data_IF_649636406628
#
_entry.id   IF_649636406628
#
_cell.length_a   1.000
_cell.length_b   1.000
_cell.length_c   1.000
_cell.angle_alpha   90.00
_cell.angle_beta   90.00
_cell.angle_gamma   90.00
#
_symmetry.space_group_name_H-M   'P 1'
#
loop_
_entity.id
_entity.type
_entity.pdbx_description
1 polymer ?
#
# COMPACT_ATOMS: atom_id res chain seq x y z
N UNK A 1 18.15 3.88 5.35
CA UNK A 1 18.02 4.15 3.65
C UNK A 1 18.43 2.40 3.32
N UNK A 2 17.74 1.94 2.34
CA UNK A 2 17.44 0.87 1.87
C UNK A 2 18.48 0.50 0.92
N UNK A 3 19.21 -0.70 1.12
CA UNK A 3 20.61 -1.27 0.71
C UNK A 3 20.01 -2.36 -0.66
N UNK A 4 20.54 -1.86 -1.88
CA UNK A 4 19.87 -2.08 -3.11
C UNK A 4 20.72 -3.52 -3.35
N UNK A 5 20.10 -4.40 -3.51
CA UNK A 5 20.24 -6.10 -4.10
C UNK A 5 19.30 -6.42 -4.95
N UNK A 6 20.53 -6.79 -5.46
CA UNK A 6 19.85 -7.87 -7.18
C UNK A 6 19.23 -8.71 -7.13
N UNK A 7 18.07 -8.96 -7.70
CA UNK A 7 17.30 -9.78 -7.96
C UNK A 7 16.96 -9.86 -9.33
N UNK A 8 16.39 -11.21 -9.79
CA UNK A 8 16.78 -11.64 -11.03
C UNK A 8 15.15 -12.47 -11.06
N UNK A 9 14.19 -11.99 -12.06
CA UNK A 9 12.78 -12.20 -12.37
C UNK A 9 12.46 -12.84 -14.00
N UNK A 10 11.95 -13.59 -14.52
CA UNK A 10 11.43 -13.65 -15.68
C UNK A 10 10.16 -12.52 -15.74
N UNK A 11 9.94 -11.92 -16.88
CA UNK A 11 8.95 -10.81 -16.98
C UNK A 11 7.90 -10.87 -18.53
N UNK A 12 6.45 -11.12 -18.52
CA UNK A 12 5.98 -11.29 -19.73
C UNK A 12 6.36 -10.25 -20.64
N UNK A 13 6.35 -10.86 -22.23
CA UNK A 13 6.88 -9.50 -23.05
C UNK A 13 6.28 -7.98 -23.36
N UNK A 14 4.84 -8.09 -22.93
CA UNK A 14 4.32 -6.96 -22.49
C UNK A 14 4.49 -6.35 -21.72
N UNK A 15 4.75 -6.67 -20.16
CA UNK A 15 5.84 -5.71 -18.95
C UNK A 15 6.83 -5.15 -19.47
N UNK A 16 7.78 -6.08 -20.27
CA UNK A 16 8.82 -5.68 -20.68
C UNK A 16 8.79 -4.71 -22.24
N UNK A 17 7.90 -4.44 -23.13
CA UNK A 17 7.74 -3.58 -23.50
C UNK A 17 7.40 -2.15 -22.92
N UNK A 18 5.87 -2.54 -22.03
CA UNK A 18 5.55 -1.50 -21.54
C UNK A 18 7.09 -0.69 -20.66
N UNK A 19 7.50 -1.23 -19.81
CA UNK A 19 9.32 -0.60 -18.85
C UNK A 19 9.84 0.04 -19.94
N UNK A 20 10.20 -0.28 -21.23
CA UNK A 20 10.65 0.37 -22.11
C UNK A 20 9.88 1.41 -22.58
N UNK A 21 9.02 1.65 -22.98
CA UNK A 21 8.10 2.71 -23.23
C UNK A 21 7.62 3.71 -22.65
N UNK A 22 7.73 3.48 -21.37
CA UNK A 22 8.03 4.46 -20.33
C UNK A 22 9.46 4.99 -19.56
N UNK A 23 10.71 4.19 -20.24
CA UNK A 23 11.81 4.74 -20.16
C UNK A 23 12.31 5.87 -21.02
N UNK A 24 11.40 5.15 -22.33
CA UNK A 24 11.45 6.74 -23.24
C UNK A 24 11.14 7.33 -23.01
N UNK A 25 9.92 7.47 -22.91
CA UNK A 25 8.64 8.64 -22.60
C UNK A 25 9.20 9.79 -21.67
N UNK A 26 9.72 8.84 -20.59
CA UNK A 26 9.92 10.05 -19.23
C UNK A 26 11.39 10.12 -19.20
N UNK A 27 12.64 9.59 -20.28
CA UNK A 27 13.17 9.76 -20.35
C UNK A 27 14.18 9.09 -18.33
N UNK A 28 14.02 7.83 -18.15
CA UNK A 28 14.66 7.58 -17.57
C UNK A 28 15.17 6.48 -18.21
N UNK A 29 16.20 5.75 -17.42
CA UNK A 29 17.25 4.16 -17.81
C UNK A 29 15.95 3.30 -17.48
N UNK A 30 16.21 2.06 -17.96
CA UNK A 30 15.25 0.75 -17.86
C UNK A 30 15.41 0.67 -16.49
N UNK A 31 16.25 0.84 -15.68
CA UNK A 31 16.21 -0.43 -14.13
C UNK A 31 15.44 1.12 -13.22
N UNK A 32 15.48 2.00 -13.64
CA UNK A 32 14.75 3.40 -13.09
C UNK A 32 13.10 3.14 -13.11
N UNK A 33 13.06 3.27 -14.42
CA UNK A 33 11.51 2.85 -14.73
C UNK A 33 11.06 1.95 -14.41
N UNK A 34 11.72 0.84 -14.39
CA UNK A 34 11.46 -0.64 -13.78
C UNK A 34 10.97 -0.34 -12.31
N UNK A 35 12.07 0.49 -11.58
CA UNK A 35 11.74 0.46 -9.70
C UNK A 35 10.82 1.18 -9.20
N UNK A 36 10.19 2.54 -10.15
CA UNK A 36 9.29 3.51 -9.90
C UNK A 36 8.10 2.83 -10.24
N UNK A 37 7.79 1.52 -11.14
CA UNK A 37 7.11 1.05 -11.53
C UNK A 37 6.29 -0.18 -10.65
N UNK A 38 7.34 -0.88 -9.73
CA UNK A 38 7.25 -1.89 -8.72
C UNK A 38 7.26 -0.84 -7.36
N UNK A 39 8.04 0.33 -7.45
CA UNK A 39 7.32 0.85 -5.71
C UNK A 39 5.24 1.07 -5.47
N UNK A 40 5.50 1.42 -7.01
CA UNK A 40 3.43 1.74 -7.50
C UNK A 40 2.93 0.26 -6.95
N UNK A 41 3.48 -0.13 -7.62
CA UNK A 41 2.88 -1.58 -7.56
C UNK A 41 2.79 -2.41 -6.38
N UNK A 42 4.22 -2.43 -5.25
CA UNK A 42 3.51 -2.51 -3.82
C UNK A 42 3.19 -1.33 -2.84
N UNK A 43 3.16 -0.36 -3.13
CA UNK A 43 2.34 0.38 -2.41
C UNK A 43 0.73 -0.01 -2.18
N UNK A 44 0.30 -0.29 -3.76
CA UNK A 44 -0.80 -1.53 -4.16
C UNK A 44 -1.60 -2.48 -3.46
N UNK A 45 -0.29 -3.44 -3.54
CA UNK A 45 -0.37 -4.62 -2.94
C UNK A 45 -0.15 -4.55 -1.60
N UNK A 46 0.46 -3.77 -0.39
CA UNK A 46 0.08 -3.72 0.66
C UNK A 46 -0.92 -3.08 0.52
N UNK A 47 -1.81 -2.52 0.16
CA UNK A 47 -3.51 -2.09 0.41
C UNK A 47 -4.30 -3.52 0.24
N UNK A 48 -4.06 -3.86 -0.59
CA UNK A 48 -4.75 -5.09 -1.10
C UNK A 48 -4.62 -6.41 0.16
N UNK A 49 -3.40 -6.31 0.69
CA UNK A 49 -2.82 -7.48 1.67
C UNK A 49 -3.83 -6.98 3.07
N UNK A 50 -3.41 -5.56 3.12
CA UNK A 50 -3.92 -4.84 4.52
C UNK A 50 -5.46 -5.24 4.80
N UNK A 51 -6.28 -4.91 3.11
CA UNK A 51 -7.87 -5.14 3.26
C UNK A 51 -8.43 -6.64 4.04
N UNK A 52 -7.33 -7.70 3.23
CA UNK A 52 -7.67 -9.13 3.44
C UNK A 52 -7.13 -9.48 4.74
N UNK A 53 -6.32 -8.97 5.16
CA UNK A 53 -5.63 -9.28 6.99
C UNK A 53 -6.57 -8.90 8.08
N UNK A 54 -7.42 -7.72 7.12
CA UNK A 54 -8.63 -6.89 8.33
C UNK A 54 -9.90 -7.68 7.96
N UNK A 55 -10.32 -7.82 7.29
CA UNK A 55 -11.21 -8.89 7.17
C UNK A 55 -11.78 -10.23 7.49
N UNK A 56 -10.17 -11.19 7.73
CA UNK A 56 -10.10 -12.26 8.17
C UNK A 56 -10.07 -12.32 9.15
N UNK A 57 -9.04 -10.78 10.05
CA UNK A 57 -9.87 -10.95 11.85
C UNK A 57 -8.26 -10.85 12.25
N UNK A 58 -7.68 -10.71 10.73
CA UNK A 58 -5.69 -10.93 11.74
C UNK A 58 -5.18 -9.44 11.90
N UNK A 59 -5.47 -8.50 11.55
CA UNK A 59 -5.28 -7.61 11.76
C UNK A 59 -6.18 -6.77 11.98
N UNK A 60 -6.10 -5.70 13.17
CA UNK A 60 -7.02 -4.79 13.70
C UNK A 60 -6.96 -3.41 12.60
N UNK A 61 -7.85 -2.20 12.81
CA UNK A 61 -8.06 -1.10 11.75
C UNK A 61 -6.54 -0.61 12.13
N UNK A 62 -5.87 -0.62 13.15
CA UNK A 62 -4.54 0.25 13.18
C UNK A 62 -3.84 -0.57 12.61
N UNK A 63 -3.87 -1.88 12.94
CA UNK A 63 -2.51 -2.59 12.23
C UNK A 63 -2.30 -2.95 10.63
N UNK A 64 -3.48 -2.86 10.21
CA UNK A 64 -3.88 -2.74 8.84
C UNK A 64 -3.62 -1.20 8.39
N UNK A 65 -3.99 -0.31 8.59
CA UNK A 65 -3.45 0.92 8.34
C UNK A 65 -2.05 1.07 8.29
N UNK A 66 -1.34 0.85 9.46
CA UNK A 66 -0.18 1.07 9.69
C UNK A 66 0.71 -0.39 8.25
N UNK A 67 0.32 -1.18 8.14
CA UNK A 67 1.03 -1.75 7.30
C UNK A 67 0.84 -1.64 5.50
N UNK A 68 -0.17 -1.10 5.43
CA UNK A 68 -0.61 -0.30 4.01
C UNK A 68 0.05 1.52 4.12
N UNK A 69 1.08 1.60 5.06
CA UNK A 69 1.26 2.56 5.20
C UNK A 69 0.39 3.98 5.00
N UNK A 70 -0.65 3.69 5.73
CA UNK A 70 -1.65 4.74 5.42
C UNK A 70 -2.22 5.17 7.23
N UNK A 71 -2.79 6.33 7.18
CA UNK A 71 -3.47 7.42 8.21
C UNK A 71 -4.97 6.64 8.85
N UNK A 72 -5.45 5.93 9.33
CA UNK A 72 -6.74 5.30 9.89
C UNK A 72 -7.57 5.90 8.95
N UNK A 73 -7.81 7.31 8.83
CA UNK A 73 -9.24 7.62 8.22
C UNK A 73 -8.95 7.38 6.95
N UNK A 74 -7.53 7.27 6.72
CA UNK A 74 -7.54 6.89 4.83
C UNK A 74 -7.67 5.70 4.45
N UNK A 75 -7.27 4.78 5.46
CA UNK A 75 -7.79 3.54 5.41
C UNK A 75 -8.90 3.14 5.65
N UNK A 76 -9.71 3.83 6.26
CA UNK A 76 -11.22 3.53 7.07
C UNK A 76 -12.00 4.30 5.24
N UNK A 77 -11.46 5.47 4.46
CA UNK A 77 -11.86 5.71 3.61
C UNK A 77 -12.06 4.41 2.37
N UNK A 78 -10.57 3.99 2.48
CA UNK A 78 -10.43 2.89 1.45
C UNK A 78 -11.52 1.73 1.11
N UNK A 79 -11.57 1.51 2.39
CA UNK A 79 -12.49 0.17 2.99
C UNK A 79 -14.09 0.91 2.53
N UNK A 80 -14.27 1.97 2.36
CA UNK A 80 -15.92 2.25 2.02
C UNK A 80 -15.89 2.48 0.76
N UNK A 81 -14.56 3.17 -0.04
CA UNK A 81 -14.62 2.47 -1.57
C UNK A 81 -14.21 1.35 -2.22
N UNK A 82 -14.16 0.34 -1.48
CA UNK A 82 -14.38 -0.96 -2.12
C UNK A 82 -15.35 -1.60 -1.18
N UNK A 83 -16.69 -0.75 -0.75
CA UNK A 83 -17.59 -1.86 -0.15
C UNK A 83 -17.58 -2.63 1.05
N UNK A 84 -16.46 -2.21 1.61
CA UNK A 84 -16.03 -3.28 2.70
C UNK A 84 -16.63 -2.50 3.99
N UNK A 85 -17.61 -3.36 4.51
CA UNK A 85 -18.50 -3.54 6.30
C UNK A 85 -17.62 -2.94 7.07
N UNK A 86 -17.30 -1.91 8.30
CA UNK A 86 -16.52 -2.11 9.35
C UNK A 86 -17.77 -2.59 10.37
N UNK A 87 -17.12 -3.72 11.17
CA UNK A 87 -17.63 -3.89 12.28
C UNK A 87 -17.45 -3.03 13.86
N UNK A 88 -17.15 -2.20 13.10
CA UNK A 88 -16.73 -0.89 14.33
C UNK A 88 -18.06 0.33 14.30
N UNK A 89 -18.05 0.79 15.30
CA UNK A 89 -19.12 1.94 15.96
C UNK A 89 -18.57 2.98 15.33
N UNK A 90 -19.23 4.20 14.84
CA UNK A 90 -18.23 5.47 15.08
C UNK A 90 -17.55 5.64 16.48
N UNK A 91 -17.78 5.11 17.37
CA UNK A 91 -17.19 5.39 18.76
C UNK A 91 -15.88 4.66 18.30
N UNK A 92 -15.70 3.48 18.14
CA UNK A 92 -14.58 2.67 18.02
C UNK A 92 -13.66 3.51 17.41
N UNK A 93 -14.17 3.92 16.04
CA UNK A 93 -13.73 4.31 15.20
C UNK A 93 -12.63 5.99 15.84
N UNK A 94 -13.26 6.43 16.64
CA UNK A 94 -13.05 7.42 17.25
C UNK A 94 -11.92 7.21 18.17
N UNK A 95 -12.26 6.32 18.78
CA UNK A 95 -11.01 5.91 19.85
C UNK A 95 -9.51 5.44 18.49
N UNK A 96 -9.69 4.65 17.98
CA UNK A 96 -8.81 4.26 17.07
C UNK A 96 -7.76 5.65 16.86
N UNK A 97 -8.49 6.48 16.21
CA UNK A 97 -8.26 7.86 15.76
C UNK A 97 -7.24 8.59 17.23
N UNK A 98 -8.16 8.76 18.05
CA UNK A 98 -7.17 8.99 19.39
C UNK A 98 -6.15 8.57 19.60
N UNK A 99 -5.89 7.17 19.59
CA UNK A 99 -4.96 6.40 19.72
C UNK A 99 -3.83 6.23 18.98
N UNK A 100 -4.16 6.59 17.40
CA UNK A 100 -3.13 6.96 16.77
C UNK A 100 -2.32 8.13 16.91
N UNK A 101 -3.32 9.28 17.18
CA UNK A 101 -2.87 10.44 17.01
C UNK A 101 -1.67 10.52 18.75
N UNK A 102 -2.28 9.85 19.65
CA UNK A 102 -1.07 9.51 20.95
C UNK A 102 0.16 9.03 20.45
N UNK A 103 0.21 8.11 19.79
CA UNK A 103 1.64 7.09 19.01
C UNK A 103 2.06 8.74 18.43
N UNK A 104 1.55 9.55 17.89
CA UNK A 104 2.47 10.05 16.34
C UNK A 104 2.94 11.83 17.81
N UNK A 105 2.44 11.44 18.61
CA UNK A 105 2.44 13.13 19.24
C UNK A 105 3.88 12.55 20.37
N UNK A 106 4.08 11.52 20.88
CA UNK A 106 5.61 11.08 21.42
C UNK A 106 6.72 11.81 21.07
#
# INVERSE_FOLDING_TARGET
MTKLISITARLGSDSIEYIKNMSKMFNLDKSTAFRNILQKGIQEDKKEKALELYIKGKFSLEQAAKFADMYIGEFFDLMRQKGIESNLTLEDFDESIRHARKLTKS
#
